data_IF_162851016600
#
_entry.id   IF_162851016600
#
_cell.length_a   1.000
_cell.length_b   1.000
_cell.length_c   1.000
_cell.angle_alpha   90.00
_cell.angle_beta   90.00
_cell.angle_gamma   90.00
#
_symmetry.space_group_name_H-M   'P 1'
#
loop_
_entity.id
_entity.type
_entity.pdbx_description
1 polymer ?
#
# COMPACT_ATOMS: atom_id res chain seq x y z
N UNK A 1 11.05 -8.76 7.90
CA UNK A 1 10.33 -7.01 7.36
C UNK A 1 9.49 -7.45 6.21
N UNK A 2 8.88 -6.22 6.47
CA UNK A 2 7.84 -5.76 5.49
C UNK A 2 7.78 -4.01 5.04
N UNK A 3 7.48 -3.64 3.58
CA UNK A 3 7.33 -2.71 2.82
C UNK A 3 5.82 -2.49 2.72
N UNK A 4 5.25 -1.35 3.12
CA UNK A 4 4.33 -1.08 2.23
C UNK A 4 4.23 0.47 1.83
N UNK A 5 3.39 1.15 0.88
CA UNK A 5 2.96 2.11 0.79
C UNK A 5 2.13 2.67 0.12
N UNK A 6 1.39 3.95 -0.24
CA UNK A 6 0.72 4.72 -0.71
C UNK A 6 1.27 6.11 -1.55
N UNK A 7 2.10 5.31 -2.75
CA UNK A 7 2.43 6.62 -4.22
C UNK A 7 1.74 6.04 -5.16
N UNK A 8 0.96 7.62 -5.12
CA UNK A 8 -0.18 7.67 -5.90
C UNK A 8 -0.44 9.13 -6.59
N UNK A 9 0.33 9.22 -7.43
CA UNK A 9 0.26 10.92 -8.04
C UNK A 9 -1.14 11.34 -8.17
N UNK A 10 -1.70 12.06 -7.28
CA UNK A 10 -2.85 12.68 -7.51
C UNK A 10 -3.33 14.13 -8.07
N UNK A 11 -2.12 14.54 -8.06
CA UNK A 11 -2.29 16.24 -8.37
C UNK A 11 -3.19 16.34 -9.59
N UNK A 12 -3.48 15.24 -10.83
CA UNK A 12 -4.61 15.93 -11.68
C UNK A 12 -5.55 15.29 -11.43
N UNK A 13 -5.81 14.50 -10.28
CA UNK A 13 -7.17 14.67 -10.03
C UNK A 13 -7.65 15.46 -8.99
N UNK A 14 -7.26 16.26 -8.10
CA UNK A 14 -7.11 17.47 -7.19
C UNK A 14 -8.53 18.13 -7.64
N UNK A 15 -8.90 18.36 -9.37
CA UNK A 15 -9.43 19.30 -9.78
C UNK A 15 -10.75 18.62 -9.28
N UNK A 16 -11.13 17.43 -9.24
CA UNK A 16 -12.56 17.01 -8.56
C UNK A 16 -12.78 16.87 -7.01
N UNK A 17 -11.53 17.73 -6.28
CA UNK A 17 -11.53 18.18 -4.99
C UNK A 17 -11.55 19.53 -4.62
N UNK A 18 -12.27 20.62 -5.77
CA UNK A 18 -12.43 21.73 -5.34
C UNK A 18 -13.84 21.66 -5.50
N UNK A 19 -14.48 22.53 -4.48
CA UNK A 19 -16.39 22.52 -4.18
C UNK A 19 -16.69 23.39 -4.94
N UNK A 20 -16.10 24.07 -5.84
CA UNK A 20 -16.04 24.86 -7.26
C UNK A 20 -15.15 24.79 -7.97
N UNK A 21 -15.16 24.42 -9.07
CA UNK A 21 -14.02 24.48 -10.47
C UNK A 21 -13.56 25.97 -10.65
N UNK A 22 -14.46 26.86 -11.01
CA UNK A 22 -14.45 28.06 -11.38
C UNK A 22 -13.85 29.17 -10.04
N UNK A 23 -14.08 28.78 -8.70
CA UNK A 23 -13.83 29.28 -7.58
C UNK A 23 -11.98 29.18 -7.02
N UNK A 24 -11.34 29.96 -6.94
CA UNK A 24 -9.70 29.64 -7.06
C UNK A 24 -9.13 30.16 -5.69
N UNK A 25 -10.13 30.20 -4.53
CA UNK A 25 -10.09 30.57 -3.46
C UNK A 25 -9.48 29.11 -2.84
N UNK A 26 -8.38 29.85 -2.07
CA UNK A 26 -7.39 28.40 -0.93
C UNK A 26 -8.89 28.46 0.06
N UNK A 27 -9.81 28.95 0.34
CA UNK A 27 -10.56 28.04 1.54
C UNK A 27 -11.78 27.43 0.82
N UNK A 28 -11.95 27.35 -0.34
CA UNK A 28 -12.47 26.26 -1.56
C UNK A 28 -11.96 25.09 -0.94
N UNK A 29 -10.51 24.86 -1.19
CA UNK A 29 -9.96 23.76 -1.50
C UNK A 29 -10.87 22.77 -1.06
N UNK A 30 -10.36 21.30 -1.64
CA UNK A 30 -11.38 20.12 -0.97
C UNK A 30 -10.09 19.33 0.57
N UNK A 31 -11.47 18.94 1.49
CA UNK A 31 -10.74 18.62 2.47
C UNK A 31 -9.72 17.64 2.70
N UNK A 32 -9.15 16.95 1.44
CA UNK A 32 -8.22 16.12 1.43
C UNK A 32 -7.00 16.71 1.28
N UNK A 33 -7.04 18.26 0.14
CA UNK A 33 -5.51 18.63 0.11
C UNK A 33 -5.62 19.67 1.18
N UNK A 34 -6.39 20.72 2.10
CA UNK A 34 -6.59 20.49 3.85
C UNK A 34 -6.11 19.98 4.49
N UNK A 35 -6.10 18.91 4.61
CA UNK A 35 -5.79 17.88 5.50
C UNK A 35 -4.05 17.89 5.01
N UNK A 36 -3.58 17.61 3.66
CA UNK A 36 -2.34 17.56 3.04
C UNK A 36 -1.67 19.04 3.97
N UNK A 37 -2.03 20.33 3.61
CA UNK A 37 -1.63 21.81 4.32
C UNK A 37 -1.77 21.49 5.45
N UNK A 38 -2.43 20.75 6.60
CA UNK A 38 -2.56 21.40 8.33
C UNK A 38 -1.85 19.93 8.95
N UNK A 39 -1.51 19.21 8.11
CA UNK A 39 -0.94 17.56 8.66
C UNK A 39 0.09 17.38 8.49
N UNK A 40 0.69 16.93 9.02
CA UNK A 40 2.26 16.06 8.97
C UNK A 40 2.61 14.83 8.78
N UNK A 41 3.30 13.99 7.48
CA UNK A 41 3.65 12.64 7.96
C UNK A 41 2.97 11.68 6.62
N UNK A 42 2.82 10.35 6.99
CA UNK A 42 2.12 9.83 6.36
C UNK A 42 0.30 9.95 6.88
N UNK A 43 -0.19 10.90 6.06
CA UNK A 43 -1.54 11.08 5.84
C UNK A 43 -2.73 10.11 5.34
N UNK A 44 -2.18 9.06 4.98
CA UNK A 44 -3.27 7.96 4.06
C UNK A 44 -2.30 6.49 4.51
N UNK A 45 -1.60 6.24 5.35
CA UNK A 45 -1.27 4.92 6.30
C UNK A 45 -2.09 4.16 5.78
N UNK A 46 -3.56 3.51 5.67
CA UNK A 46 -4.02 2.52 5.50
C UNK A 46 -3.67 1.62 4.14
N UNK A 47 -3.79 2.28 3.22
CA UNK A 47 -3.09 1.81 2.04
C UNK A 47 -1.89 0.48 1.79
N UNK A 48 -0.89 0.96 2.51
CA UNK A 48 0.49 1.09 2.84
C UNK A 48 0.71 -0.28 4.06
N UNK A 49 -0.43 0.47 5.13
CA UNK A 49 0.30 -0.67 6.51
C UNK A 49 -0.82 -1.72 6.77
N UNK A 50 -1.84 -1.33 6.18
CA UNK A 50 -3.03 -2.67 6.57
C UNK A 50 -2.49 -4.10 6.20
N UNK A 51 -2.32 -3.81 5.02
CA UNK A 51 -1.89 -5.40 4.44
C UNK A 51 -0.85 -6.30 4.49
N UNK A 52 0.19 -4.88 5.34
CA UNK A 52 1.56 -5.33 5.77
C UNK A 52 1.54 -5.82 6.93
N UNK A 53 0.69 -5.32 7.89
CA UNK A 53 0.14 -5.45 9.27
C UNK A 53 -0.01 -6.72 9.44
N UNK A 54 -1.01 -7.16 8.72
CA UNK A 54 -1.83 -8.43 8.88
C UNK A 54 -1.11 -9.79 8.21
N UNK A 55 0.17 -9.13 7.82
CA UNK A 55 1.08 -10.20 7.78
C UNK A 55 2.31 -10.15 8.82
N UNK A 56 2.30 -9.63 9.45
CA UNK A 56 3.57 -9.54 10.50
C UNK A 56 2.63 -9.88 11.38
N UNK A 57 1.03 -10.21 12.09
CA UNK A 57 0.54 -10.79 13.09
C UNK A 57 0.28 -9.32 13.95
N UNK A 58 0.15 -8.08 13.76
CA UNK A 58 -0.13 -7.05 14.31
C UNK A 58 -1.27 -6.85 15.07
N UNK A 59 -1.48 -6.66 16.64
CA UNK A 59 -2.76 -7.36 17.39
C UNK A 59 -2.82 -8.72 17.20
N UNK A 60 -2.05 -9.40 16.58
CA UNK A 60 -2.54 -10.81 16.56
C UNK A 60 -1.30 -11.77 17.25
N UNK A 61 -0.97 -11.63 17.90
CA UNK A 61 0.52 -11.58 18.84
C UNK A 61 1.76 -11.10 18.30
N UNK A 62 2.15 -9.78 17.73
CA UNK A 62 2.70 -8.67 18.10
C UNK A 62 2.36 -7.39 17.73
N UNK A 63 2.73 -6.42 18.17
CA UNK A 63 2.72 -4.79 17.99
C UNK A 63 3.72 -4.05 17.83
N UNK A 64 3.64 -2.27 17.86
CA UNK A 64 4.37 -1.79 17.08
C UNK A 64 5.42 -1.50 18.87
N UNK A 65 6.45 -1.22 18.69
CA UNK A 65 7.08 -0.42 20.22
C UNK A 65 8.00 0.64 19.64
N UNK A 66 8.26 1.13 18.39
CA UNK A 66 8.83 1.82 17.90
C UNK A 66 8.42 2.26 16.54
N UNK A 67 8.73 3.69 16.38
CA UNK A 67 8.22 4.75 15.25
C UNK A 67 9.21 5.36 15.08
N UNK A 68 10.13 5.67 13.34
CA UNK A 68 10.76 7.18 12.86
C UNK A 68 9.97 7.23 11.77
N UNK A 69 9.72 8.45 11.80
CA UNK A 69 9.25 8.85 10.54
C UNK A 69 10.28 10.39 10.35
N UNK A 70 10.49 10.39 8.67
CA UNK A 70 11.50 11.24 8.05
C UNK A 70 10.24 11.81 7.45
N UNK A 71 10.03 12.91 6.35
CA UNK A 71 10.12 13.23 5.93
C UNK A 71 10.95 14.97 4.73
N UNK A 72 9.93 14.68 3.54
CA UNK A 72 11.24 16.02 3.14
C UNK A 72 10.14 17.31 3.08
N UNK A 73 10.46 18.43 2.57
CA UNK A 73 9.56 19.19 2.53
C UNK A 73 8.54 19.09 1.22
N UNK A 74 7.36 20.50 1.18
CA UNK A 74 6.77 20.37 0.67
C UNK A 74 7.11 21.31 -0.71
N UNK A 75 7.19 20.69 -1.76
CA UNK A 75 8.01 21.28 -3.08
C UNK A 75 6.32 21.51 -4.23
N UNK A 76 6.53 19.99 -4.24
CA UNK A 76 5.53 19.75 -5.41
C UNK A 76 3.71 20.51 -4.79
N UNK A 77 3.75 20.38 -3.54
CA UNK A 77 2.18 20.50 -2.88
C UNK A 77 2.26 22.06 -2.93
N UNK A 78 3.16 23.05 -2.42
CA UNK A 78 3.31 24.74 -2.30
C UNK A 78 3.07 24.69 -3.99
N UNK A 79 3.94 24.36 -4.69
CA UNK A 79 4.24 24.92 -6.42
C UNK A 79 2.87 24.55 -6.87
N UNK A 80 1.59 23.31 -6.78
CA UNK A 80 0.27 22.76 -6.96
C UNK A 80 -0.73 24.04 -6.82
N UNK A 81 -0.76 24.62 -5.37
CA UNK A 81 -1.64 25.20 -4.70
C UNK A 81 -1.22 26.99 -5.67
N UNK A 82 0.08 27.09 -5.44
CA UNK A 82 0.37 28.78 -6.16
C UNK A 82 -0.22 28.79 -7.51
N UNK A 83 0.10 27.37 -8.24
CA UNK A 83 -0.56 27.25 -9.68
C UNK A 83 -1.97 27.33 -9.51
N UNK A 84 -2.54 26.81 -8.91
CA UNK A 84 -4.49 26.76 -8.92
C UNK A 84 -5.05 27.59 -8.35
N UNK A 85 -4.45 28.35 -7.34
CA UNK A 85 -5.08 29.66 -6.53
C UNK A 85 -4.55 31.05 -6.88
N UNK A 86 -3.08 31.21 -7.79
CA UNK A 86 -2.36 32.24 -7.84
C UNK A 86 -1.78 32.70 -6.62
N UNK A 87 -1.99 32.05 -5.24
CA UNK A 87 -1.61 32.82 -4.05
C UNK A 87 -0.51 31.18 -3.31
N UNK A 88 0.53 31.92 -2.43
CA UNK A 88 1.30 31.24 -1.95
C UNK A 88 0.36 30.37 -0.87
N UNK A 89 0.77 29.50 -0.74
CA UNK A 89 -0.12 28.99 0.48
C UNK A 89 0.44 29.74 2.09
N UNK A 90 0.05 30.05 2.56
CA UNK A 90 0.67 30.62 4.35
C UNK A 90 1.45 29.03 5.19
N UNK A 91 0.60 28.10 4.70
CA UNK A 91 1.48 26.98 5.17
C UNK A 91 1.30 25.64 4.50
N UNK A 92 2.22 24.87 3.89
CA UNK A 92 1.70 23.21 3.62
C UNK A 92 2.97 22.29 4.47
N UNK A 93 2.02 21.52 5.47
CA UNK A 93 2.77 21.08 6.55
C UNK A 93 3.05 19.90 5.88
N UNK A 94 2.52 18.66 5.12
CA UNK A 94 3.17 17.66 4.92
C UNK A 94 4.14 17.43 3.72
N UNK A 95 5.20 17.05 4.04
CA UNK A 95 6.19 16.51 2.58
C UNK A 95 5.65 16.06 1.85
N UNK A 96 6.36 16.09 0.26
CA UNK A 96 5.76 15.34 -0.44
C UNK A 96 6.00 14.14 -0.38
N UNK A 97 7.08 13.50 -0.15
CA UNK A 97 7.20 12.24 0.51
C UNK A 97 7.48 12.01 1.78
N UNK A 98 7.05 11.00 2.61
CA UNK A 98 7.08 10.44 3.91
C UNK A 98 7.78 8.72 3.81
N UNK A 99 9.14 8.97 4.86
CA UNK A 99 9.33 7.43 5.00
C UNK A 99 9.04 6.98 6.47
N UNK A 100 8.54 6.01 6.99
CA UNK A 100 7.95 5.79 8.21
C UNK A 100 8.43 4.50 8.40
N UNK A 101 9.25 4.17 9.44
CA UNK A 101 10.30 3.20 10.10
C UNK A 101 9.46 2.50 11.63
N UNK A 102 9.00 1.18 11.50
CA UNK A 102 8.42 0.80 12.64
C UNK A 102 9.17 -0.62 13.52
N UNK A 103 9.62 -0.79 14.42
CA UNK A 103 9.82 -2.15 14.73
C UNK A 103 8.75 -2.23 16.04
N UNK A 104 8.50 -3.96 15.90
CA UNK A 104 7.70 -4.74 16.50
C UNK A 104 8.55 -4.93 17.48
N UNK A 105 7.75 -5.51 18.90
CA UNK A 105 7.69 -6.34 19.91
C UNK A 105 8.91 -7.52 20.07
N UNK A 106 8.32 -8.31 18.53
CA UNK A 106 9.02 -9.57 17.84
C UNK A 106 10.15 -9.34 17.37
N UNK A 107 10.95 -7.62 17.20
CA UNK A 107 12.26 -7.65 16.45
C UNK A 107 11.56 -7.61 15.10
N UNK A 108 10.56 -7.89 14.44
CA UNK A 108 10.06 -7.74 12.92
C UNK A 108 10.37 -5.69 12.76
N UNK A 109 10.71 -5.31 11.43
CA UNK A 109 10.91 -4.35 11.37
C UNK A 109 9.88 -3.78 9.42
N UNK A 110 8.69 -3.25 10.13
CA UNK A 110 7.59 -2.53 8.82
C UNK A 110 8.57 -0.92 8.16
N UNK A 111 8.74 -1.00 7.26
CA UNK A 111 8.43 0.53 6.29
C UNK A 111 7.50 0.93 5.64
N UNK A 112 6.76 2.17 5.80
CA UNK A 112 6.13 2.69 5.02
C UNK A 112 6.55 3.83 4.34
N UNK A 113 5.86 3.73 3.42
CA UNK A 113 6.23 5.34 2.55
C UNK A 113 4.63 6.00 1.76
N UNK A 114 4.12 7.40 2.06
CA UNK A 114 3.69 7.78 1.48
C UNK A 114 3.99 8.95 0.43
N UNK A 115 3.54 9.13 -0.70
CA UNK A 115 3.69 10.24 -1.50
C UNK A 115 2.13 10.28 -2.69
N UNK A 116 1.86 11.50 -2.63
CA UNK A 116 0.94 12.06 -3.45
C UNK A 116 1.08 12.75 -4.33
N UNK A 117 1.93 14.02 -4.27
CA UNK A 117 2.19 15.06 -4.66
C UNK A 117 2.73 14.80 -6.40
N UNK A 118 4.32 14.02 -5.94
CA UNK A 118 5.29 14.21 -7.09
C UNK A 118 4.55 13.06 -7.73
N UNK A 119 5.28 13.32 -9.48
CA UNK A 119 5.17 12.11 -10.13
C UNK A 119 5.90 10.93 -10.37
N UNK A 120 5.30 9.83 -9.67
CA UNK A 120 5.28 8.26 -9.82
C UNK A 120 4.55 7.59 -9.98
N UNK A 121 4.49 6.15 -10.81
CA UNK A 121 3.52 5.03 -11.11
C UNK A 121 3.43 4.70 -9.85
N UNK A 122 2.05 4.38 -9.92
CA UNK A 122 1.26 3.38 -8.80
C UNK A 122 1.65 2.75 -7.83
N UNK A 123 2.60 2.59 -6.90
CA UNK A 123 2.68 1.82 -6.14
C UNK A 123 2.45 0.96 -5.08
N UNK A 124 2.33 0.46 -4.10
CA UNK A 124 1.84 0.10 -2.72
C UNK A 124 2.83 -0.97 -2.20
N UNK A 125 4.39 -1.18 -3.01
CA UNK A 125 5.36 -2.01 -2.62
C UNK A 125 5.06 -3.54 -2.26
N UNK A 126 4.37 -3.81 -1.01
CA UNK A 126 3.70 -4.95 -0.24
C UNK A 126 4.66 -6.06 -0.66
N UNK A 127 5.91 -5.78 -0.17
CA UNK A 127 7.21 -6.70 -0.25
C UNK A 127 7.10 -7.24 1.47
N UNK A 128 7.73 -8.55 1.64
CA UNK A 128 7.94 -9.31 2.24
C UNK A 128 9.29 -9.73 2.26
N UNK A 129 9.98 -10.06 3.56
CA UNK A 129 11.11 -10.69 3.27
C UNK A 129 11.29 -11.38 4.48
N UNK A 130 11.40 -12.78 4.77
CA UNK A 130 11.46 -13.67 5.56
C UNK A 130 12.69 -14.66 5.71
N UNK A 131 12.68 -15.16 6.61
CA UNK A 131 14.17 -16.45 6.57
C UNK A 131 14.07 -16.90 5.45
N UNK A 132 13.07 -17.44 4.76
CA UNK A 132 12.89 -18.35 4.11
C UNK A 132 12.13 -18.23 2.62
N UNK A 133 12.31 -17.14 2.05
CA UNK A 133 11.86 -16.34 0.85
C UNK A 133 11.43 -14.90 0.98
N UNK A 134 10.74 -14.20 -0.08
CA UNK A 134 10.78 -13.03 -0.37
C UNK A 134 9.31 -12.94 -1.37
N UNK A 135 8.66 -11.90 -1.00
CA UNK A 135 7.29 -11.61 -2.24
C UNK A 135 7.15 -10.10 -2.21
N UNK A 136 6.95 -9.94 -3.13
CA UNK A 136 6.46 -8.67 -4.00
C UNK A 136 5.44 -8.77 -4.64
N UNK A 137 4.62 -7.69 -4.53
CA UNK A 137 3.26 -7.67 -5.53
C UNK A 137 3.72 -6.23 -6.59
N UNK A 138 4.46 -5.49 -6.33
CA UNK A 138 4.43 -3.99 -7.41
C UNK A 138 5.95 -3.63 -7.85
N UNK A 139 6.22 -3.58 -8.49
CA UNK A 139 5.38 -3.27 -9.97
C UNK A 139 4.64 -4.47 -10.50
N UNK A 140 5.13 -6.10 -10.26
CA UNK A 140 4.26 -7.44 -10.93
C UNK A 140 4.60 -7.99 -9.61
N UNK A 141 3.81 -9.05 -8.93
CA UNK A 141 3.87 -10.26 -8.27
C UNK A 141 5.15 -11.31 -8.65
N UNK A 142 6.39 -11.22 -7.51
CA UNK A 142 7.11 -11.88 -7.78
C UNK A 142 7.77 -12.30 -6.42
N UNK A 143 8.18 -13.76 -6.39
CA UNK A 143 8.64 -14.63 -5.36
C UNK A 143 10.35 -14.98 -5.73
N UNK A 144 10.77 -14.87 -4.44
CA UNK A 144 11.87 -15.95 -4.14
C UNK A 144 12.00 -16.66 -3.07
N UNK A 145 12.06 -18.34 -3.26
CA UNK A 145 12.54 -18.95 -2.29
C UNK A 145 13.67 -19.45 -1.86
N UNK A 146 13.68 -20.14 -0.68
CA UNK A 146 15.38 -20.72 -0.43
C UNK A 146 15.04 -22.28 -0.98
N UNK A 147 16.17 -23.02 -1.34
CA UNK A 147 15.65 -23.99 -2.23
C UNK A 147 14.94 -25.38 -0.92
N UNK A 148 15.66 -24.86 -0.08
CA UNK A 148 14.58 -26.33 1.31
C UNK A 148 13.56 -25.62 1.65
N UNK A 149 13.00 -24.14 1.72
CA UNK A 149 12.02 -23.65 2.19
C UNK A 149 10.81 -24.71 1.82
N UNK A 150 10.23 -24.96 1.12
CA UNK A 150 9.51 -25.69 0.51
C UNK A 150 9.46 -27.56 1.13
N UNK A 151 10.20 -28.04 1.68
CA UNK A 151 10.44 -29.33 2.19
C UNK A 151 9.64 -29.38 3.25
N UNK A 152 8.93 -30.97 2.92
CA UNK A 152 7.40 -31.30 3.78
C UNK A 152 6.42 -30.14 4.30
N UNK A 153 6.30 -29.47 3.18
CA UNK A 153 5.13 -28.73 3.37
C UNK A 153 4.35 -29.32 1.66
N UNK A 154 3.02 -28.93 1.81
CA UNK A 154 1.97 -29.16 1.07
C UNK A 154 2.27 -28.42 -0.38
N UNK A 155 3.16 -27.81 -0.46
CA UNK A 155 3.58 -26.95 -1.75
C UNK A 155 3.42 -27.31 -2.87
N UNK A 156 3.65 -27.12 -4.02
CA UNK A 156 3.73 -27.48 -5.18
C UNK A 156 5.34 -28.08 -5.25
N UNK A 157 5.69 -28.77 -5.65
CA UNK A 157 6.56 -29.68 -5.80
C UNK A 157 8.14 -28.56 -7.12
N UNK A 158 9.14 -28.34 -6.68
CA UNK A 158 9.75 -27.43 -7.29
C UNK A 158 10.99 -27.73 -7.84
N UNK A 159 11.77 -27.73 -8.84
CA UNK A 159 13.17 -27.99 -8.69
C UNK A 159 13.98 -26.45 -9.34
N UNK A 160 15.30 -26.82 -8.67
CA UNK A 160 16.31 -25.70 -9.28
C UNK A 160 15.25 -24.07 -8.30
N UNK A 161 14.63 -24.31 -7.29
CA UNK A 161 14.55 -23.06 -6.62
C UNK A 161 15.80 -22.53 -6.02
N UNK A 162 15.83 -21.41 -5.76
CA UNK A 162 17.02 -20.81 -4.62
C UNK A 162 16.63 -19.55 -4.79
N UNK A 163 16.87 -18.58 -3.63
CA UNK A 163 16.23 -17.29 -3.39
C UNK A 163 17.31 -16.13 -4.16
N UNK A 164 18.71 -16.13 -4.55
CA UNK A 164 19.13 -15.67 -5.56
C UNK A 164 18.48 -15.19 -6.60
N UNK A 165 17.56 -15.58 -7.53
CA UNK A 165 16.31 -15.28 -8.17
C UNK A 165 15.02 -15.58 -8.12
N UNK A 166 14.00 -14.95 -9.12
CA UNK A 166 12.79 -15.31 -9.18
C UNK A 166 12.39 -16.56 -9.52
N UNK A 167 11.44 -17.12 -8.95
CA UNK A 167 10.82 -18.13 -9.47
C UNK A 167 10.40 -17.54 -11.11
N UNK A 168 10.55 -19.34 -11.31
CA UNK A 168 10.13 -19.00 -13.21
C UNK A 168 8.31 -19.14 -13.23
N UNK A 169 8.14 -18.23 -14.48
CA UNK A 169 6.68 -18.02 -14.76
C UNK A 169 5.79 -19.79 -14.08
N UNK A 170 6.28 -20.61 -14.22
CA UNK A 170 5.58 -21.57 -14.32
C UNK A 170 5.66 -22.47 -12.88
N UNK A 171 6.49 -21.90 -12.59
CA UNK A 171 6.48 -22.50 -10.59
C UNK A 171 6.15 -20.95 -9.95
N UNK A 172 6.08 -20.08 -10.23
CA UNK A 172 4.84 -18.95 -9.71
C UNK A 172 3.51 -19.24 -9.58
N UNK A 173 3.15 -19.59 -10.99
CA UNK A 173 1.54 -19.64 -11.22
C UNK A 173 1.18 -21.27 -10.61
N UNK A 174 1.80 -21.83 -10.13
CA UNK A 174 1.84 -23.29 -9.36
C UNK A 174 1.40 -22.67 -7.99
N UNK A 175 2.42 -21.97 -7.55
CA UNK A 175 2.13 -21.66 -5.90
C UNK A 175 1.01 -20.62 -5.84
N UNK A 176 0.59 -19.89 -6.64
CA UNK A 176 -0.45 -18.64 -6.82
C UNK A 176 -1.79 -19.57 -6.77
N UNK A 177 -1.87 -20.54 -7.76
CA UNK A 177 -3.10 -21.56 -7.61
C UNK A 177 -3.28 -22.25 -6.43
N UNK A 178 -1.82 -22.68 -5.55
CA UNK A 178 -2.01 -23.39 -4.35
C UNK A 178 -2.58 -22.96 -3.64
N UNK A 179 -2.04 -21.30 -3.18
CA UNK A 179 -2.57 -20.65 -2.31
C UNK A 179 -3.49 -19.48 -2.42
N UNK A 180 -4.43 -19.33 -3.33
CA UNK A 180 -5.12 -18.27 -3.88
C UNK A 180 -6.13 -18.62 -2.45
N UNK A 181 -6.57 -17.17 -2.22
CA UNK A 181 -7.11 -16.91 -1.34
C UNK A 181 -8.79 -17.47 -1.57
N UNK A 182 -9.71 -18.37 -0.60
CA UNK A 182 -10.92 -18.64 -0.86
C UNK A 182 -12.08 -18.09 -1.06
N UNK A 183 -11.64 -16.86 -0.86
CA UNK A 183 -12.90 -15.79 -0.64
C UNK A 183 -12.77 -14.86 -2.25
N UNK A 184 -11.32 -15.28 -2.93
CA UNK A 184 -11.31 -14.65 -4.20
C UNK A 184 -11.77 -15.48 -5.06
N UNK A 185 -11.84 -17.21 -5.02
CA UNK A 185 -12.71 -18.01 -5.89
C UNK A 185 -14.21 -18.12 -5.42
N UNK A 186 -13.85 -17.38 -4.29
CA UNK A 186 -15.56 -17.95 -3.91
C UNK A 186 -16.54 -16.49 -4.60
N UNK A 187 -16.01 -15.09 -4.77
CA UNK A 187 -16.44 -14.30 -5.21
C UNK A 187 -15.85 -12.74 -6.04
N UNK A 188 -14.59 -13.69 -6.47
CA UNK A 188 -13.74 -13.08 -7.46
C UNK A 188 -14.45 -12.96 -8.83
N UNK A 189 -15.31 -13.77 -9.20
CA UNK A 189 -15.73 -13.20 -10.60
C UNK A 189 -17.19 -12.29 -10.91
N UNK A 190 -18.07 -12.81 -9.55
CA UNK A 190 -18.86 -11.46 -9.54
C UNK A 190 -18.31 -9.98 -9.26
N UNK A 191 -17.08 -10.00 -8.28
CA UNK A 191 -16.23 -8.71 -8.39
C UNK A 191 -15.90 -7.88 -9.11
N UNK A 192 -15.30 -8.68 -10.67
CA UNK A 192 -14.84 -8.04 -11.22
C UNK A 192 -14.74 -6.80 -12.10
N UNK A 193 -16.13 -6.93 -12.08
CA UNK A 193 -17.29 -5.48 -12.97
C UNK A 193 -17.28 -4.49 -11.80
N UNK A 194 -17.18 -5.09 -10.55
CA UNK A 194 -17.38 -3.76 -9.61
C UNK A 194 -16.31 -2.80 -8.82
N UNK A 195 -16.38 -1.85 -8.04
CA UNK A 195 -15.11 -0.97 -8.09
C UNK A 195 -14.13 -1.58 -7.43
N UNK A 196 -13.17 -0.91 -7.71
CA UNK A 196 -11.80 -1.52 -7.62
C UNK A 196 -11.38 -2.56 -8.07
N UNK A 197 -11.61 -3.15 -9.35
CA UNK A 197 -11.57 -4.42 -10.09
C UNK A 197 -12.44 -5.81 -8.75
N UNK A 198 -13.15 -5.32 -8.18
CA UNK A 198 -13.77 -6.29 -7.06
C UNK A 198 -13.48 -5.79 -5.98
N UNK A 199 -12.45 -5.55 -5.33
CA UNK A 199 -11.58 -5.23 -4.11
C UNK A 199 -13.19 -4.54 -2.94
N UNK A 200 -13.97 -3.81 -3.57
CA UNK A 200 -15.68 -3.23 -2.77
C UNK A 200 -15.91 -3.98 -2.57
N UNK A 201 -16.37 -5.00 -3.47
CA UNK A 201 -17.90 -6.23 -3.19
C UNK A 201 -16.55 -7.05 -2.92
N UNK A 202 -15.85 -7.49 -2.50
CA UNK A 202 -15.05 -8.93 -1.60
C UNK A 202 -15.18 -8.37 -0.07
N UNK A 203 -14.69 -6.99 0.24
CA UNK A 203 -14.76 -6.62 1.46
C UNK A 203 -16.29 -6.40 1.92
N UNK A 204 -16.93 -5.78 1.34
CA UNK A 204 -18.81 -5.84 1.77
C UNK A 204 -19.02 -7.25 1.75
N UNK A 205 -19.08 -8.01 1.04
CA UNK A 205 -19.43 -9.47 0.59
C UNK A 205 -18.89 -10.72 2.39
N UNK A 206 -17.38 -9.76 2.75
CA UNK A 206 -16.87 -10.46 3.84
C UNK A 206 -17.63 -10.18 4.95
N UNK A 207 -17.95 -8.84 5.29
CA UNK A 207 -18.79 -8.46 6.35
C UNK A 207 -19.88 -8.76 6.47
N UNK A 208 -20.28 -8.66 5.41
CA UNK A 208 -21.73 -9.62 5.68
C UNK A 208 -21.92 -10.60 6.02
N UNK A 209 -21.22 -11.44 5.30
CA UNK A 209 -20.91 -12.78 5.92
C UNK A 209 -20.89 -13.10 7.43
N UNK A 210 -19.62 -12.68 7.60
CA UNK A 210 -19.55 -12.69 8.89
C UNK A 210 -20.63 -11.78 9.93
N UNK A 211 -21.47 -11.19 9.92
CA UNK A 211 -22.71 -10.65 10.56
C UNK A 211 -23.72 -11.55 10.03
N UNK A 212 -23.66 -12.78 9.37
CA UNK A 212 -24.99 -14.03 8.90
C UNK A 212 -24.26 -15.05 9.91
N UNK A 213 -22.72 -15.05 10.31
CA UNK A 213 -22.11 -16.56 10.68
C UNK A 213 -21.39 -16.18 12.13
#
# INVERSE_FOLDING_TARGET
>A
RAEGAYIHELSQFWKYYWKDPNDNDVDNLHWRMKYNMENRGDVYATHGLGPVAQCMDIHRGDRFTTLIAMDTESFAGKDWVKEKTGKEPKEFRNGDHTTTLMRTANGKVVEIQHNVMTPQPYNRLFKLTGTKGYATKYPTPEYAIAGDALKGTDAPKMDNINAHGFLKPEQKKALEKKYYHPILTKFGEKGREMGHGGMDYIMDARLVYCLQN
#
